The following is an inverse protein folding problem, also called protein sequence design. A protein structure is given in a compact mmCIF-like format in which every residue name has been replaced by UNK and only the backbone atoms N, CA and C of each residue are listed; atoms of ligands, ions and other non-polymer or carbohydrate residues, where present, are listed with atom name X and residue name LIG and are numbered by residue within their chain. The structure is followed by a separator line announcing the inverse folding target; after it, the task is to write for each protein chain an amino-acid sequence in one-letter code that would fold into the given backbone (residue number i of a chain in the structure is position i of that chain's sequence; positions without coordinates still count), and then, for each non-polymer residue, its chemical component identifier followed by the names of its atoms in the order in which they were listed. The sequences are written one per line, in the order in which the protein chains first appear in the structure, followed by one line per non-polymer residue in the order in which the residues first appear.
data_IF_627106738036
#
_entry.id   IF_627106738036
#
_cell.length_a   1.000
_cell.length_b   1.000
_cell.length_c   1.000
_cell.angle_alpha   90.00
_cell.angle_beta   90.00
_cell.angle_gamma   90.00
#
_symmetry.space_group_name_H-M   'P 1'
#
loop_
_entity.id
_entity.type
_entity.pdbx_description
1 polymer ?
#
# COMPACT_ATOMS: atom_id res chain seq x y z
N UNK A 1 38.63 7.35 -66.81
CA UNK A 1 39.11 6.34 -67.84
C UNK A 1 40.64 6.39 -66.89
N UNK A 2 40.98 4.77 -67.45
CA UNK A 2 42.66 4.33 -66.80
C UNK A 2 43.53 5.36 -66.85
N UNK A 3 44.80 4.82 -65.86
CA UNK A 3 46.15 4.86 -66.11
C UNK A 3 46.52 4.09 -64.82
N UNK A 4 47.97 3.25 -65.44
CA UNK A 4 48.38 1.85 -64.88
C UNK A 4 49.32 2.10 -63.65
N UNK A 5 49.80 1.48 -62.88
CA UNK A 5 50.76 0.45 -62.34
C UNK A 5 52.11 1.02 -62.44
N UNK A 6 53.27 1.00 -61.35
CA UNK A 6 54.50 0.51 -61.17
C UNK A 6 54.63 0.30 -59.84
N UNK A 7 55.82 -0.77 -59.56
CA UNK A 7 56.06 -1.82 -58.65
C UNK A 7 56.96 -0.99 -57.47
N UNK A 8 56.78 -2.04 -56.43
CA UNK A 8 57.52 -1.76 -54.87
C UNK A 8 58.98 -1.82 -54.82
N UNK A 9 59.69 -1.43 -53.55
CA UNK A 9 61.21 -1.70 -52.87
C UNK A 9 60.93 -2.09 -52.34
N UNK A 10 61.86 -3.25 -51.48
CA UNK A 10 62.37 -3.43 -50.04
C UNK A 10 62.92 -2.88 -48.83
N UNK A 11 62.50 -3.53 -47.88
CA UNK A 11 63.27 -3.26 -46.71
C UNK A 11 65.04 -2.99 -47.15
N UNK A 12 64.95 -3.00 -45.34
CA UNK A 12 66.69 -3.59 -44.78
C UNK A 12 65.80 -3.41 -43.70
N UNK A 13 66.24 -5.18 -42.96
CA UNK A 13 66.64 -5.35 -42.05
C UNK A 13 67.71 -4.92 -40.53
N UNK A 14 67.42 -4.76 -39.79
CA UNK A 14 68.59 -4.47 -38.96
C UNK A 14 68.40 -5.64 -37.39
N UNK A 15 69.37 -6.17 -37.00
CA UNK A 15 69.93 -7.34 -36.45
C UNK A 15 70.15 -7.20 -34.92
N UNK A 16 69.69 -7.17 -34.25
CA UNK A 16 70.14 -6.85 -32.35
C UNK A 16 70.62 -5.77 -32.03
N UNK A 17 68.85 -5.26 -31.51
CA UNK A 17 69.54 -3.74 -30.67
C UNK A 17 68.06 -3.67 -30.16
N UNK A 18 68.03 -3.41 -28.73
CA UNK A 18 67.95 -3.18 -27.49
C UNK A 18 66.04 -2.69 -27.37
N UNK A 19 65.48 -3.03 -26.78
CA UNK A 19 63.88 -2.79 -26.03
C UNK A 19 63.97 -1.22 -25.93
N UNK A 20 63.38 -0.36 -26.83
CA UNK A 20 62.70 0.59 -26.10
C UNK A 20 61.84 0.47 -25.14
N UNK A 21 62.15 0.77 -23.64
CA UNK A 21 61.79 1.35 -22.61
C UNK A 21 61.22 2.61 -23.03
N UNK A 22 59.81 2.84 -23.18
CA UNK A 22 58.90 3.72 -23.08
C UNK A 22 58.14 3.93 -22.02
N UNK A 23 59.31 4.69 -20.89
CA UNK A 23 58.78 5.34 -19.95
C UNK A 23 57.66 6.46 -19.76
N UNK A 24 56.36 5.69 -20.01
CA UNK A 24 55.09 6.44 -19.66
C UNK A 24 55.13 7.36 -18.83
N UNK A 25 55.81 8.51 -19.07
CA UNK A 25 55.27 9.14 -17.43
C UNK A 25 53.85 10.07 -17.60
N UNK A 26 52.76 9.24 -16.85
CA UNK A 26 51.46 9.34 -17.23
C UNK A 26 52.31 10.36 -15.69
N UNK A 27 51.82 11.08 -15.58
CA UNK A 27 51.23 12.85 -14.25
C UNK A 27 50.39 11.92 -13.48
N UNK A 28 50.24 11.32 -12.87
CA UNK A 28 49.85 10.50 -11.25
C UNK A 28 49.20 11.69 -10.33
N UNK A 29 49.56 12.71 -10.42
CA UNK A 29 49.67 13.74 -9.34
C UNK A 29 47.94 14.45 -10.20
N UNK A 30 47.55 14.62 -10.99
CA UNK A 30 46.28 15.44 -11.36
C UNK A 30 45.20 14.48 -11.69
N UNK A 31 44.80 13.00 -11.36
CA UNK A 31 44.06 12.57 -11.50
C UNK A 31 43.50 12.19 -9.89
N UNK A 32 44.03 12.27 -8.74
CA UNK A 32 43.71 12.12 -7.43
C UNK A 32 42.74 13.06 -7.31
N UNK A 33 43.61 14.69 -7.44
CA UNK A 33 42.53 15.63 -7.64
C UNK A 33 41.47 16.02 -8.15
N UNK A 34 41.43 15.55 -9.20
CA UNK A 34 40.12 15.39 -10.25
C UNK A 34 39.06 14.52 -9.27
N UNK A 35 39.76 13.04 -8.86
CA UNK A 35 38.91 12.16 -8.13
C UNK A 35 38.08 12.97 -7.01
N UNK A 36 39.19 13.67 -6.09
CA UNK A 36 38.84 14.24 -4.47
C UNK A 36 37.91 15.56 -5.46
N UNK A 37 37.95 16.18 -5.97
CA UNK A 37 37.32 17.67 -6.64
C UNK A 37 35.59 16.87 -7.17
N UNK A 38 35.54 15.91 -7.37
CA UNK A 38 34.41 15.25 -7.94
C UNK A 38 33.62 14.51 -6.61
N UNK A 39 34.65 14.19 -5.72
CA UNK A 39 34.16 13.92 -4.78
C UNK A 39 33.17 15.00 -3.79
N UNK A 40 33.60 15.65 -3.92
CA UNK A 40 33.51 17.10 -2.87
C UNK A 40 32.26 17.44 -3.84
N UNK A 41 32.53 17.75 -4.85
CA UNK A 41 31.40 18.66 -5.71
C UNK A 41 30.11 17.31 -5.97
N UNK A 42 29.92 16.27 -5.71
CA UNK A 42 29.07 15.42 -5.27
C UNK A 42 28.33 15.47 -3.97
N UNK A 43 29.33 15.60 -2.91
CA UNK A 43 28.61 15.89 -1.49
C UNK A 43 27.87 16.96 -1.74
N UNK A 44 28.69 18.28 -2.10
CA UNK A 44 27.94 19.41 -1.61
C UNK A 44 26.78 19.51 -2.89
N UNK A 45 26.48 18.87 -4.05
CA UNK A 45 25.57 18.62 -4.73
C UNK A 45 24.18 17.55 -3.62
N UNK A 46 24.77 16.73 -3.25
CA UNK A 46 23.94 15.42 -2.80
C UNK A 46 23.52 16.50 -1.72
N UNK A 47 23.84 16.73 -0.79
CA UNK A 47 23.58 17.67 0.45
C UNK A 47 23.03 18.65 -0.05
N UNK A 48 23.17 19.65 -0.52
CA UNK A 48 22.00 20.61 -1.35
C UNK A 48 20.60 20.83 -1.64
N UNK A 49 20.91 19.21 -2.48
CA UNK A 49 18.98 18.58 -2.56
C UNK A 49 18.97 17.75 -1.30
N UNK A 50 19.05 17.40 -0.40
CA UNK A 50 18.68 16.96 0.92
C UNK A 50 18.07 18.35 1.55
N UNK A 51 18.97 19.38 1.71
CA UNK A 51 18.60 20.38 2.41
C UNK A 51 16.66 20.71 1.40
N UNK A 52 17.28 21.69 0.19
CA UNK A 52 16.28 22.27 -0.80
C UNK A 52 14.92 21.34 -0.66
N UNK A 53 14.94 19.61 -0.60
CA UNK A 53 13.91 18.93 -0.40
C UNK A 53 12.85 18.85 0.81
N UNK A 54 13.34 19.32 2.22
CA UNK A 54 12.83 19.81 3.73
C UNK A 54 13.02 18.57 4.23
N UNK A 55 12.46 18.85 5.63
CA UNK A 55 12.50 17.85 6.32
C UNK A 55 11.71 16.38 6.00
N UNK A 56 12.42 15.23 6.65
CA UNK A 56 11.78 14.57 6.07
C UNK A 56 11.16 13.97 7.74
N UNK A 57 10.05 13.41 7.22
CA UNK A 57 9.07 12.89 8.65
C UNK A 57 8.53 11.74 8.34
N UNK A 58 8.83 10.59 9.15
CA UNK A 58 8.00 9.52 8.82
C UNK A 58 8.14 8.46 7.69
N UNK A 59 9.58 8.50 6.87
CA UNK A 59 9.49 7.88 5.59
C UNK A 59 9.37 8.64 4.25
N UNK A 60 8.64 9.77 4.85
CA UNK A 60 7.83 10.83 3.65
C UNK A 60 8.39 12.37 3.81
N UNK A 61 8.76 12.72 2.50
CA UNK A 61 8.65 14.40 2.10
C UNK A 61 7.85 14.92 3.04
N UNK A 62 8.24 16.30 3.66
CA UNK A 62 6.82 17.02 3.77
C UNK A 62 6.51 17.85 2.61
N UNK A 63 7.53 18.15 1.59
CA UNK A 63 6.93 18.47 0.45
C UNK A 63 5.96 17.67 -0.53
N UNK A 64 6.14 16.60 -0.40
CA UNK A 64 5.39 15.27 -1.18
C UNK A 64 4.01 14.91 -0.50
N UNK A 65 3.98 15.23 0.87
CA UNK A 65 2.73 15.65 1.95
C UNK A 65 2.18 16.32 1.42
N UNK A 66 2.56 17.78 0.88
CA UNK A 66 1.80 18.85 1.16
C UNK A 66 1.35 18.74 -0.50
N UNK A 67 1.92 18.20 -1.69
CA UNK A 67 1.70 18.21 -2.83
C UNK A 67 0.59 17.00 -3.30
N UNK A 68 1.18 15.85 -2.34
CA UNK A 68 -0.47 15.08 -2.09
C UNK A 68 -1.69 15.48 -1.77
N UNK A 69 -1.87 16.48 -0.79
CA UNK A 69 -2.53 16.83 -0.35
C UNK A 69 -3.20 17.95 -0.89
N UNK A 70 -2.79 18.53 -1.83
CA UNK A 70 -2.45 19.44 -2.87
C UNK A 70 -3.46 18.82 -4.44
N UNK A 71 -2.88 17.46 -5.18
CA UNK A 71 -3.22 17.06 -5.96
C UNK A 71 -4.49 16.48 -6.26
N UNK A 72 -5.28 16.13 -4.65
CA UNK A 72 -6.54 15.51 -4.50
C UNK A 72 -7.45 16.17 -3.99
N UNK A 73 -8.32 17.45 -4.76
CA UNK A 73 -9.42 18.20 -4.26
C UNK A 73 -10.66 17.05 -4.64
N UNK A 74 -10.23 15.72 -3.75
CA UNK A 74 -11.74 15.07 -3.88
C UNK A 74 -11.49 14.19 -2.52
N UNK A 75 -12.63 14.75 -1.60
CA UNK A 75 -13.40 14.04 -0.53
C UNK A 75 -13.83 14.70 0.33
N UNK A 76 -13.35 16.51 0.91
CA UNK A 76 -14.21 17.39 1.59
C UNK A 76 -15.50 17.86 0.87
N UNK A 77 -16.44 17.36 1.55
CA UNK A 77 -17.81 18.43 1.54
C UNK A 77 -17.73 19.52 2.01
N UNK A 78 -17.19 20.27 1.07
CA UNK A 78 -17.36 21.88 1.78
C UNK A 78 -18.71 22.29 1.50
N UNK A 79 -19.62 21.86 2.34
CA UNK A 79 -20.67 22.48 2.61
C UNK A 79 -20.40 23.65 3.43
N UNK A 80 -20.47 25.07 2.90
CA UNK A 80 -20.85 26.05 4.20
C UNK A 80 -21.88 26.32 5.20
N UNK A 81 -21.51 27.02 5.99
CA UNK A 81 -22.40 27.52 7.27
C UNK A 81 -23.00 26.22 7.63
N UNK A 82 -22.86 25.45 8.66
CA UNK A 82 -23.33 24.20 9.47
C UNK A 82 -24.80 24.35 9.81
N UNK A 83 -25.78 24.03 8.79
CA UNK A 83 -27.18 23.88 8.92
C UNK A 83 -27.29 22.72 10.58
N UNK A 84 -28.43 23.81 11.46
CA UNK A 84 -28.45 23.08 12.41
C UNK A 84 -29.65 21.32 12.21
N UNK A 85 -29.16 20.34 12.64
CA UNK A 85 -29.91 19.20 12.69
C UNK A 85 -28.94 18.27 11.55
N UNK A 86 -27.41 18.48 11.04
CA UNK A 86 -26.79 17.32 10.11
C UNK A 86 -26.33 16.18 11.34
N UNK A 87 -26.57 15.15 10.93
CA UNK A 87 -25.97 13.60 11.67
C UNK A 87 -24.35 14.42 11.96
N UNK A 88 -23.71 14.28 13.33
CA UNK A 88 -22.64 13.92 14.09
C UNK A 88 -21.43 13.09 13.09
N UNK A 89 -20.50 13.96 12.48
CA UNK A 89 -19.70 12.71 12.04
C UNK A 89 -19.39 11.63 13.18
N UNK A 90 -19.88 10.19 12.95
CA UNK A 90 -18.92 8.65 13.72
C UNK A 90 -17.95 9.20 14.50
N UNK A 91 -18.10 8.93 15.60
CA UNK A 91 -16.24 9.02 16.55
C UNK A 91 -15.54 8.19 15.92
N UNK A 92 -14.02 8.71 15.54
CA UNK A 92 -13.18 8.43 15.31
C UNK A 92 -13.10 7.15 16.47
N UNK A 93 -12.41 5.73 16.04
CA UNK A 93 -12.11 4.91 16.44
C UNK A 93 -11.50 5.45 17.79
N UNK A 94 -11.60 5.16 18.76
CA UNK A 94 -10.27 4.82 19.65
C UNK A 94 -8.64 4.46 19.44
N UNK A 95 -7.92 4.55 19.12
CA UNK A 95 -6.88 4.55 18.99
C UNK A 95 -6.73 2.80 19.92
N UNK A 96 -6.52 1.96 18.93
CA UNK A 96 -6.42 0.52 18.90
C UNK A 96 -5.20 0.08 19.91
N UNK A 97 -3.96 1.17 19.74
CA UNK A 97 -3.04 1.16 20.81
C UNK A 97 -3.10 2.65 20.90
N UNK A 98 -3.00 2.90 22.34
CA UNK A 98 -2.34 3.88 22.85
C UNK A 98 -1.24 4.09 22.46
N UNK A 99 -0.68 5.34 22.32
CA UNK A 99 0.95 5.80 21.92
C UNK A 99 1.26 5.24 23.31
N UNK A 100 2.09 4.06 22.98
CA UNK A 100 2.81 3.81 24.30
C UNK A 100 3.21 4.67 25.47
N UNK A 101 2.96 5.32 26.47
CA UNK A 101 3.08 5.91 27.40
C UNK A 101 4.53 6.23 27.34
N UNK A 102 5.70 6.86 27.21
CA UNK A 102 7.11 6.62 27.36
C UNK A 102 7.44 6.50 28.77
N UNK A 103 6.82 5.43 29.04
CA UNK A 103 7.35 5.11 30.38
C UNK A 103 8.64 4.51 29.66
N UNK A 104 9.36 5.17 29.65
CA UNK A 104 10.93 4.98 29.57
C UNK A 104 11.32 3.67 30.98
N UNK A 105 10.41 2.53 30.44
CA UNK A 105 11.54 1.15 31.20
C UNK A 105 12.42 1.09 30.02
N UNK A 106 13.67 1.46 30.35
CA UNK A 106 14.93 1.03 29.64
C UNK A 106 14.86 -0.09 29.10
N UNK A 107 14.55 -0.37 28.14
CA UNK A 107 14.57 -1.61 26.93
C UNK A 107 16.11 -2.53 27.17
N UNK A 108 16.37 -3.93 27.54
CA UNK A 108 17.95 -3.91 27.91
C UNK A 108 18.60 -3.81 26.44
N UNK A 109 19.60 -2.73 26.90
CA UNK A 109 20.50 -2.29 26.07
C UNK A 109 21.41 -2.85 25.75
N UNK A 110 21.81 -3.90 26.42
CA UNK A 110 22.76 -5.30 26.84
C UNK A 110 22.41 -6.46 25.60
N UNK A 111 22.75 -6.29 24.68
CA UNK A 111 22.98 -7.57 23.35
C UNK A 111 23.45 -8.83 23.81
N UNK A 112 24.66 -8.72 24.96
CA UNK A 112 24.96 -9.65 25.55
C UNK A 112 24.10 -10.81 26.22
N UNK A 113 23.39 -10.07 26.92
CA UNK A 113 21.82 -10.36 27.98
C UNK A 113 20.82 -10.77 26.89
N UNK A 114 20.78 -10.58 25.58
CA UNK A 114 19.41 -10.71 24.72
C UNK A 114 19.58 -11.79 24.15
N UNK A 115 21.47 -11.94 23.69
CA UNK A 115 21.50 -13.27 23.21
C UNK A 115 21.46 -14.09 23.88
N UNK A 116 21.83 -14.68 25.12
CA UNK A 116 22.08 -15.65 26.06
C UNK A 116 20.60 -15.61 26.70
N UNK A 117 19.47 -14.93 26.72
CA UNK A 117 18.42 -15.58 26.50
C UNK A 117 17.26 -15.47 25.05
N UNK A 118 17.86 -15.01 24.35
CA UNK A 118 16.89 -15.78 22.95
C UNK A 118 17.53 -17.18 22.58
N UNK A 119 18.98 -17.15 22.74
CA UNK A 119 20.00 -18.41 21.63
C UNK A 119 19.33 -20.34 21.99
N UNK A 120 18.58 -20.08 23.58
CA UNK A 120 18.21 -21.54 23.56
C UNK A 120 16.56 -21.55 22.68
N UNK A 121 15.71 -20.47 22.55
CA UNK A 121 14.44 -20.52 22.43
C UNK A 121 14.72 -20.70 21.01
N UNK A 122 15.54 -19.78 20.12
CA UNK A 122 15.51 -20.14 18.81
C UNK A 122 16.44 -20.95 18.18
N UNK A 123 17.13 -21.70 18.99
CA UNK A 123 18.17 -23.10 18.46
C UNK A 123 16.77 -24.01 19.14
N UNK A 124 15.95 -23.67 19.78
CA UNK A 124 15.05 -24.78 20.08
C UNK A 124 14.48 -26.28 18.69
N UNK A 125 14.46 -27.58 18.78
CA UNK A 125 14.49 -27.94 16.96
C UNK A 125 12.78 -28.34 16.89
N UNK A 126 11.94 -27.97 17.85
CA UNK A 126 10.94 -27.62 16.88
C UNK A 126 10.67 -26.38 16.44
N UNK A 127 11.67 -25.51 16.10
CA UNK A 127 11.92 -24.54 15.22
C UNK A 127 11.81 -24.85 13.54
N UNK A 128 12.61 -25.92 14.02
CA UNK A 128 12.85 -26.63 12.37
C UNK A 128 14.76 -25.77 11.76
N UNK A 129 14.99 -25.54 10.79
CA UNK A 129 16.52 -24.86 10.28
C UNK A 129 16.22 -23.72 10.01
N UNK A 130 15.28 -23.72 9.59
CA UNK A 130 14.92 -22.12 8.89
C UNK A 130 14.51 -21.29 9.92
N UNK A 131 15.22 -20.65 10.55
CA UNK A 131 14.42 -19.53 12.02
C UNK A 131 15.27 -18.08 11.65
N UNK A 132 14.78 -17.36 11.49
CA UNK A 132 14.97 -15.82 11.67
C UNK A 132 14.45 -14.82 12.34
N UNK A 133 15.04 -13.65 13.17
CA UNK A 133 14.92 -13.48 13.88
C UNK A 133 15.88 -11.85 14.36
N UNK A 134 14.76 -10.92 14.46
CA UNK A 134 15.50 -9.10 14.64
C UNK A 134 14.86 -8.68 15.27
N UNK A 135 15.59 -8.01 16.47
CA UNK A 135 15.40 -7.01 18.15
C UNK A 135 15.79 -5.76 18.03
N UNK A 136 14.89 -4.84 17.24
CA UNK A 136 15.17 -3.29 17.39
C UNK A 136 15.04 -2.60 18.22
N UNK A 137 15.62 -1.59 18.90
CA UNK A 137 15.31 -0.58 19.64
C UNK A 137 14.35 0.53 18.53
N UNK A 138 12.91 0.75 18.91
CA UNK A 138 12.01 0.69 18.27
C UNK A 138 12.44 2.83 18.35
N UNK A 139 13.25 3.08 19.26
CA UNK A 139 13.33 4.91 19.46
C UNK A 139 14.57 5.21 18.79
N UNK A 140 15.79 4.25 19.38
CA UNK A 140 16.82 4.50 18.11
C UNK A 140 16.96 3.98 16.74
N UNK A 141 15.96 2.97 16.44
CA UNK A 141 16.12 2.23 15.64
C UNK A 141 17.48 1.30 15.24
N UNK A 142 18.26 1.21 16.53
CA UNK A 142 19.87 -0.08 16.75
C UNK A 142 19.23 -1.33 16.70
N UNK A 143 19.79 -2.15 15.77
CA UNK A 143 19.27 -3.57 16.19
C UNK A 143 19.95 -4.27 17.00
N UNK A 144 19.18 -4.48 18.01
CA UNK A 144 19.87 -5.21 19.40
C UNK A 144 20.51 -6.88 19.37
N UNK A 145 19.61 -7.23 18.44
CA UNK A 145 19.86 -9.00 18.02
C UNK A 145 19.13 -9.07 16.62
N UNK A 146 20.09 -9.78 15.82
CA UNK A 146 19.60 -10.53 14.56
C UNK A 146 20.35 -11.81 14.46
N UNK A 147 19.58 -12.75 14.10
CA UNK A 147 19.83 -13.72 13.43
C UNK A 147 18.90 -14.42 11.93
N UNK A 148 20.06 -14.46 10.95
CA UNK A 148 19.20 -14.55 9.75
C UNK A 148 18.31 -13.06 9.36
N UNK A 149 18.31 -11.61 9.92
CA UNK A 149 17.54 -10.79 9.66
C UNK A 149 17.19 -10.56 8.42
N UNK A 150 18.31 -10.67 7.78
CA UNK A 150 17.89 -9.89 6.37
C UNK A 150 17.45 -11.62 5.32
N UNK A 151 17.25 -12.53 6.19
CA UNK A 151 17.17 -13.79 5.43
C UNK A 151 15.33 -13.26 4.55
N UNK A 152 15.05 -13.03 3.57
CA UNK A 152 13.86 -13.82 2.96
C UNK A 152 13.01 -14.76 3.64
N UNK A 153 11.61 -14.69 4.33
CA UNK A 153 10.96 -15.63 4.75
C UNK A 153 9.46 -15.03 4.28
N UNK A 154 8.43 -16.32 4.09
CA UNK A 154 7.17 -16.57 3.82
C UNK A 154 6.58 -15.66 5.00
N UNK A 155 5.85 -14.38 4.95
CA UNK A 155 5.92 -13.67 6.14
C UNK A 155 4.49 -13.77 6.61
N UNK A 156 3.51 -14.95 5.98
CA UNK A 156 2.02 -15.33 6.14
C UNK A 156 1.37 -14.46 6.44
N UNK A 157 0.59 -13.96 7.56
CA UNK A 157 0.00 -12.69 8.33
C UNK A 157 0.65 -12.10 8.97
N UNK A 158 2.29 -12.04 9.01
CA UNK A 158 2.58 -10.75 9.06
C UNK A 158 3.19 -9.84 7.79
N UNK A 159 2.69 -10.07 6.34
CA UNK A 159 2.16 -9.49 5.39
C UNK A 159 1.43 -7.73 5.83
N UNK A 160 0.32 -7.93 6.72
CA UNK A 160 -0.49 -7.41 7.16
C UNK A 160 0.09 -5.98 7.63
N UNK A 161 1.00 -6.08 8.31
CA UNK A 161 1.96 -4.94 8.95
C UNK A 161 2.10 -4.03 7.52
N UNK A 162 2.84 -4.24 7.10
CA UNK A 162 3.03 -3.63 5.22
C UNK A 162 2.28 -3.22 4.61
N UNK A 163 1.12 -3.84 4.75
CA UNK A 163 -0.32 -3.96 3.98
C UNK A 163 -0.92 -2.46 4.72
N UNK A 164 -1.52 -2.57 6.13
CA UNK A 164 -1.61 -1.45 6.99
C UNK A 164 -0.96 -0.36 6.97
N UNK A 165 0.17 -0.73 7.06
CA UNK A 165 1.50 0.83 6.99
C UNK A 165 0.93 1.28 5.36
N UNK A 166 0.83 0.40 4.84
CA UNK A 166 0.65 1.46 3.12
C UNK A 166 -0.57 1.78 2.69
N UNK A 167 -1.46 1.04 3.43
CA UNK A 167 -2.97 1.69 3.50
C UNK A 167 -3.07 3.11 4.27
N UNK A 168 -2.62 2.78 5.36
CA UNK A 168 -2.72 4.53 6.43
C UNK A 168 -1.81 5.38 5.80
N UNK A 169 -0.42 4.82 4.96
CA UNK A 169 0.25 5.98 4.32
C UNK A 169 -0.76 6.78 3.22
N UNK A 170 -1.04 6.30 2.68
CA UNK A 170 -1.98 6.33 1.45
C UNK A 170 -3.40 7.18 1.69
N UNK A 171 -4.06 6.13 2.64
CA UNK A 171 -5.41 7.05 2.72
C UNK A 171 -5.71 7.87 4.23
N UNK A 172 -4.39 7.67 5.05
CA UNK A 172 -4.86 8.43 6.41
C UNK A 172 -5.56 7.50 7.07
N UNK A 173 -5.33 7.49 8.35
CA UNK A 173 -6.52 6.63 9.70
C UNK A 173 -8.14 7.29 9.47
N UNK A 174 -8.34 8.55 8.60
CA UNK A 174 -9.52 8.84 8.57
C UNK A 174 -10.58 8.83 7.42
N UNK A 175 -9.70 7.88 6.57
CA UNK A 175 -10.26 7.63 5.34
C UNK A 175 -11.67 6.41 5.55
N UNK A 176 -12.43 6.92 4.61
CA UNK A 176 -14.28 5.82 4.68
C UNK A 176 -14.04 5.39 3.08
N UNK A 177 -14.20 4.42 3.15
CA UNK A 177 -14.83 3.64 1.86
C UNK A 177 -15.85 3.18 1.65
N UNK A 178 -16.79 4.17 0.54
CA UNK A 178 -18.26 4.71 0.56
C UNK A 178 -18.62 3.58 -0.60
N UNK A 179 -20.16 3.27 0.04
CA UNK A 179 -21.19 2.51 -0.75
C UNK A 179 -22.46 3.56 -0.79
N UNK A 180 -22.53 3.74 -2.29
CA UNK A 180 -23.32 4.68 -3.19
C UNK A 180 -24.64 4.26 -3.90
N UNK A 181 -25.86 4.85 -3.80
CA UNK A 181 -26.70 4.84 -4.86
C UNK A 181 -26.56 6.18 -5.76
N UNK A 182 -26.98 5.49 -7.30
CA UNK A 182 -26.66 6.38 -8.22
C UNK A 182 -28.82 6.29 -8.71
N UNK A 183 -28.85 7.17 -9.18
CA UNK A 183 -30.36 6.90 -9.89
C UNK A 183 -29.81 8.12 -11.17
N UNK A 184 -30.36 7.10 -12.70
CA UNK A 184 -30.19 7.52 -13.98
C UNK A 184 -30.90 9.01 -14.13
N UNK A 185 -30.47 9.74 -14.77
CA UNK A 185 -30.99 10.87 -15.64
C UNK A 185 -32.58 11.25 -15.70
N UNK A 186 -33.17 9.83 -16.25
CA UNK A 186 -34.09 9.07 -16.53
C UNK A 186 -35.38 8.88 -14.99
N UNK A 187 -34.59 8.79 -14.26
CA UNK A 187 -35.70 8.33 -12.95
C UNK A 187 -35.37 6.46 -12.91
N UNK A 188 -35.28 5.99 -14.16
CA UNK A 188 -35.58 4.51 -13.93
C UNK A 188 -34.34 3.33 -13.57
N UNK A 189 -33.74 3.79 -13.72
CA UNK A 189 -32.27 2.94 -12.87
C UNK A 189 -32.21 3.40 -11.68
N UNK A 190 -31.98 2.40 -10.85
CA UNK A 190 -31.06 2.76 -9.61
C UNK A 190 -29.55 1.85 -9.59
N UNK A 191 -28.77 2.44 -9.54
CA UNK A 191 -27.31 1.79 -9.81
C UNK A 191 -26.53 1.47 -8.03
N UNK A 192 -26.32 0.71 -7.41
CA UNK A 192 -25.44 0.60 -6.10
C UNK A 192 -24.16 0.38 -6.81
N UNK A 193 -23.34 1.32 -6.12
CA UNK A 193 -22.19 1.29 -6.45
C UNK A 193 -21.41 0.91 -5.91
N UNK A 194 -20.52 0.06 -5.35
CA UNK A 194 -19.62 -0.40 -4.47
C UNK A 194 -17.78 -0.07 -4.63
N UNK A 195 -17.63 0.79 -3.46
CA UNK A 195 -16.54 1.52 -2.48
C UNK A 195 -15.21 0.42 -2.31
N UNK A 196 -15.82 -1.28 -2.20
CA UNK A 196 -14.50 -1.67 -1.35
C UNK A 196 -14.79 -1.99 -0.13
N UNK A 197 -16.24 -1.90 0.56
CA UNK A 197 -16.75 -1.74 1.94
C UNK A 197 -16.61 -2.87 2.52
N UNK A 198 -16.24 -3.75 3.56
CA UNK A 198 -16.23 -5.31 3.44
C UNK A 198 -17.01 -5.32 4.80
N UNK A 199 -17.51 -3.49 5.05
CA UNK A 199 -18.17 -3.86 6.31
C UNK A 199 -19.70 -3.67 6.38
N UNK A 200 -19.79 -3.23 5.30
CA UNK A 200 -20.90 -2.97 4.45
C UNK A 200 -22.68 -4.11 5.60
N UNK A 201 -23.01 -3.43 6.41
CA UNK A 201 -23.97 -4.37 7.05
C UNK A 201 -25.66 -3.80 6.80
N UNK A 202 -26.45 -5.14 6.86
CA UNK A 202 -27.87 -5.21 6.53
C UNK A 202 -28.43 -3.32 7.06
N UNK A 203 -28.39 -3.11 8.04
CA UNK A 203 -28.75 -1.70 8.44
C UNK A 203 -27.99 -0.66 7.68
N UNK A 204 -26.88 -0.62 6.83
CA UNK A 204 -26.64 0.28 6.31
C UNK A 204 -27.21 0.25 4.78
N UNK A 205 -27.58 -1.15 4.60
CA UNK A 205 -28.23 -0.85 3.56
C UNK A 205 -29.62 -0.98 3.30
N UNK A 206 -30.32 -0.79 4.19
CA UNK A 206 -31.61 -0.57 4.50
C UNK A 206 -31.50 1.41 4.76
N UNK A 207 -30.57 1.77 5.12
CA UNK A 207 -30.67 3.43 4.92
C UNK A 207 -30.53 3.64 3.99
N UNK A 208 -29.60 3.11 2.81
CA UNK A 208 -29.24 3.40 1.59
C UNK A 208 -30.71 3.30 0.72
N UNK A 209 -31.40 2.08 1.05
CA UNK A 209 -32.53 1.68 0.33
C UNK A 209 -34.01 2.75 0.49
N UNK A 210 -34.04 3.10 2.01
CA UNK A 210 -35.05 4.05 2.01
C UNK A 210 -34.56 5.34 1.73
N UNK A 211 -32.71 6.11 1.81
CA UNK A 211 -32.67 7.26 1.11
C UNK A 211 -33.06 7.16 -0.68
N UNK A 212 -32.66 5.86 -1.46
CA UNK A 212 -33.36 5.70 -2.45
C UNK A 212 -34.69 6.05 -3.04
N UNK A 213 -35.45 5.31 -2.07
CA UNK A 213 -36.83 5.26 -2.07
C UNK A 213 -37.75 6.64 -1.84
N UNK A 214 -37.09 7.56 -1.11
CA UNK A 214 -37.56 8.92 -1.03
C UNK A 214 -36.59 10.01 -1.72
N UNK A 215 -35.94 9.99 -2.76
CA UNK A 215 -35.62 10.25 -3.78
C UNK A 215 -35.85 9.58 -4.78
N UNK A 216 -36.64 9.02 -5.30
CA UNK A 216 -37.60 8.45 -6.03
C UNK A 216 -39.01 9.08 -6.00
N UNK A 217 -39.78 9.79 -4.91
CA UNK A 217 -40.03 10.62 -4.81
C UNK A 217 -41.63 9.70 -3.80
N UNK A 218 -41.43 8.77 -3.00
CA UNK A 218 -42.23 8.14 -1.94
C UNK A 218 -44.17 7.43 -2.23
N UNK A 219 -44.09 7.59 -3.53
CA UNK A 219 -44.84 6.94 -4.27
C UNK A 219 -44.88 5.62 -5.30
N UNK A 220 -43.79 5.26 -5.30
CA UNK A 220 -42.95 4.97 -6.46
C UNK A 220 -44.17 3.43 -7.12
N UNK A 221 -45.53 4.16 -7.66
CA UNK A 221 -45.83 2.90 -8.73
C UNK A 221 -45.46 2.55 -9.77
N UNK A 222 -44.05 3.17 -10.34
CA UNK A 222 -43.49 2.94 -11.55
C UNK A 222 -42.15 1.87 -11.12
N UNK A 223 -42.29 0.78 -11.78
CA UNK A 223 -40.85 -0.05 -11.17
C UNK A 223 -39.31 0.42 -11.60
N UNK A 224 -38.81 0.39 -10.74
CA UNK A 224 -36.98 1.01 -11.25
C UNK A 224 -36.46 -0.08 -11.95
N UNK A 225 -35.36 0.10 -12.74
CA UNK A 225 -34.40 -1.10 -12.93
C UNK A 225 -32.98 -0.75 -11.82
N UNK A 226 -33.32 -1.93 -11.44
CA UNK A 226 -31.72 -2.29 -10.33
C UNK A 226 -30.88 -2.79 -10.81
N UNK A 227 -29.13 -2.05 -10.98
CA UNK A 227 -28.15 -2.52 -11.30
C UNK A 227 -27.07 -2.70 -10.14
N UNK A 228 -26.18 -2.51 -10.17
CA UNK A 228 -24.88 -2.79 -9.31
C UNK A 228 -23.69 -2.56 -9.75
N UNK A 229 -22.25 -1.77 -9.47
CA UNK A 229 -21.36 -1.58 -10.16
C UNK A 229 -20.48 -2.00 -9.10
N UNK A 230 -19.48 -2.78 -9.84
CA UNK A 230 -18.00 -3.51 -9.07
C UNK A 230 -17.06 -3.27 -10.14
N UNK A 231 -16.67 -1.65 -10.52
CA UNK A 231 -15.81 -1.72 -11.55
C UNK A 231 -14.74 -1.30 -10.65
N UNK A 232 -14.52 -0.35 -9.68
CA UNK A 232 -13.89 0.02 -8.95
C UNK A 232 -12.37 -1.41 -8.84
N UNK A 233 -12.80 -2.23 -8.23
CA UNK A 233 -11.67 -3.49 -8.50
C UNK A 233 -11.66 -3.90 -9.82
N UNK A 234 -10.26 -4.42 -10.83
CA UNK A 234 -10.33 -5.13 -11.54
C UNK A 234 -9.20 -6.20 -11.36
N UNK A 235 -9.36 -7.48 -12.18
CA UNK A 235 -8.37 -8.50 -11.76
C UNK A 235 -8.97 -9.97 -11.12
N UNK A 236 -8.54 -10.78 -11.00
CA UNK A 236 -8.31 -11.78 -10.39
C UNK A 236 -9.01 -11.41 -8.82
N UNK A 237 -10.19 -12.08 -8.97
CA UNK A 237 -10.95 -11.93 -7.34
C UNK A 237 -10.74 -12.84 -6.72
N UNK A 238 -9.79 -13.89 -6.56
CA UNK A 238 -9.47 -14.93 -5.61
C UNK A 238 -7.43 -14.64 -5.25
N UNK A 239 -7.04 -15.15 -4.45
CA UNK A 239 -5.55 -15.24 -4.46
C UNK A 239 -5.64 -16.73 -4.81
N UNK A 240 -4.37 -17.48 -5.49
CA UNK A 240 -4.24 -18.78 -5.57
C UNK A 240 -3.82 -19.48 -4.74
N UNK A 241 -4.26 -19.44 -3.13
CA UNK A 241 -3.44 -19.32 -2.05
C UNK A 241 -4.20 -21.27 -2.12
N UNK A 242 -5.20 -21.79 -2.52
CA UNK A 242 -5.96 -22.50 -2.46
C UNK A 242 -6.80 -22.50 -2.40
N UNK A 243 -7.68 -23.68 -1.82
CA UNK A 243 -9.27 -24.08 -1.83
C UNK A 243 -9.31 -23.37 0.28
N UNK A 244 -9.87 -22.23 -0.04
CA UNK A 244 -9.99 -22.10 1.73
C UNK A 244 -11.51 -21.20 1.54
N UNK A 245 -12.67 -21.61 2.52
CA UNK A 245 -14.13 -21.65 2.25
C UNK A 245 -14.05 -20.05 2.91
N UNK A 246 -13.18 -19.92 3.92
CA UNK A 246 -12.89 -18.29 4.99
C UNK A 246 -12.82 -17.46 3.84
N UNK A 247 -12.63 -17.29 2.74
CA UNK A 247 -11.82 -16.50 1.89
C UNK A 247 -12.98 -16.23 0.76
N UNK A 248 -13.35 -14.91 0.90
CA UNK A 248 -15.01 -14.26 0.27
C UNK A 248 -13.53 -14.19 -1.50
N UNK A 249 -14.35 -13.94 -2.29
CA UNK A 249 -13.73 -13.34 -3.68
C UNK A 249 -13.69 -11.90 -3.24
N UNK A 250 -12.99 -11.10 -3.36
CA UNK A 250 -12.30 -9.84 -3.25
C UNK A 250 -13.06 -8.92 -4.66
N UNK A 251 -14.65 -8.49 -4.05
CA UNK A 251 -15.30 -7.26 -4.95
C UNK A 251 -15.10 -6.04 -4.28
N UNK A 252 -15.67 -4.70 -5.07
CA UNK A 252 -16.13 -3.48 -4.63
C UNK A 252 -17.49 -3.46 -3.70
N UNK A 253 -17.92 -4.23 -3.99
CA UNK A 253 -19.38 -4.88 -2.93
C UNK A 253 -19.75 -6.47 -2.49
N UNK A 254 -20.17 -6.13 -1.49
CA UNK A 254 -20.44 -7.06 -0.49
C UNK A 254 -21.13 -6.71 0.43
N UNK A 255 -21.64 -7.71 1.57
CA UNK A 255 -22.36 -7.45 2.23
C UNK A 255 -21.78 -8.24 3.59
N UNK A 256 -21.30 -7.62 5.19
CA UNK A 256 -20.59 -9.01 6.16
C UNK A 256 -19.82 -9.60 5.56
N UNK A 257 -18.97 -8.89 5.07
CA UNK A 257 -17.68 -9.70 4.42
C UNK A 257 -17.68 -10.77 3.76
N UNK A 258 -19.04 -10.91 3.32
CA UNK A 258 -19.64 -12.36 2.12
C UNK A 258 -19.84 -13.43 3.55
N UNK A 259 -19.75 -13.65 4.70
CA UNK A 259 -20.40 -14.40 5.68
C UNK A 259 -21.95 -15.16 4.95
N UNK A 260 -21.24 -16.57 4.84
CA UNK A 260 -22.93 -17.03 4.86
C UNK A 260 -23.42 -17.18 6.51
N UNK A 261 -23.50 -17.15 7.56
CA UNK A 261 -23.63 -16.80 8.81
C UNK A 261 -23.82 -15.77 9.89
N UNK A 262 -24.42 -15.77 10.92
CA UNK A 262 -24.74 -15.00 11.83
C UNK A 262 -22.92 -14.44 12.66
N UNK A 263 -22.15 -14.99 12.52
CA UNK A 263 -20.78 -14.92 13.05
C UNK A 263 -19.78 -13.09 13.23
N UNK A 264 -19.55 -12.95 13.93
CA UNK A 264 -19.07 -11.35 13.46
C UNK A 264 -17.57 -11.81 13.71
N UNK A 265 -17.03 -12.78 14.13
CA UNK A 265 -15.37 -13.00 14.18
C UNK A 265 -14.87 -14.51 14.26
N UNK A 266 -13.68 -15.02 13.96
CA UNK A 266 -13.20 -16.13 13.46
C UNK A 266 -13.59 -16.85 11.69
N UNK A 267 -13.34 -17.69 11.14
CA UNK A 267 -13.90 -18.26 10.15
C UNK A 267 -15.25 -18.78 9.92
N UNK A 268 -15.24 -18.29 8.96
CA UNK A 268 -17.08 -18.34 8.61
C UNK A 268 -16.73 -19.18 6.60
N UNK A 269 -18.07 -20.02 6.53
CA UNK A 269 -18.10 -19.72 5.08
C UNK A 269 -18.05 -18.79 4.44
N UNK A 270 -17.80 -18.47 3.42
CA UNK A 270 -18.12 -16.84 2.43
C UNK A 270 -18.57 -17.25 1.11
N UNK A 271 -19.52 -16.57 0.81
CA UNK A 271 -20.28 -16.59 -0.20
C UNK A 271 -19.24 -16.55 -1.72
N UNK A 272 -19.57 -17.29 -2.44
CA UNK A 272 -19.29 -17.12 -3.94
C UNK A 272 -19.68 -16.19 -4.98
N UNK A 273 -20.35 -15.42 -4.77
CA UNK A 273 -20.90 -14.49 -5.15
C UNK A 273 -21.84 -13.08 -4.11
N UNK A 274 -20.48 -12.41 -3.42
CA UNK A 274 -20.74 -11.37 -2.73
C UNK A 274 -21.31 -10.04 -3.50
N UNK A 275 -20.92 -9.78 -4.44
CA UNK A 275 -21.68 -9.09 -5.28
C UNK A 275 -23.10 -9.02 -5.08
N UNK A 276 -23.37 -10.13 -6.15
CA UNK A 276 -24.31 -10.37 -6.37
C UNK A 276 -25.81 -10.75 -5.00
N UNK A 277 -25.02 -11.20 -4.57
CA UNK A 277 -25.91 -11.05 -2.63
C UNK A 277 -26.23 -9.77 -1.82
N UNK A 278 -25.44 -8.92 -2.15
CA UNK A 278 -25.23 -7.91 -1.57
C UNK A 278 -26.22 -6.51 -2.37
N UNK A 279 -26.34 -6.77 -3.94
CA UNK A 279 -27.48 -6.60 -4.71
C UNK A 279 -28.95 -7.25 -4.35
N UNK A 280 -29.21 -8.29 -4.20
CA UNK A 280 -30.14 -8.70 -3.79
C UNK A 280 -30.55 -8.32 -2.16
N UNK A 281 -29.68 -8.55 -1.61
CA UNK A 281 -29.88 -7.87 -0.03
C UNK A 281 -30.50 -6.44 -0.03
N UNK A 282 -30.08 -5.46 -0.84
CA UNK A 282 -30.21 -4.31 -1.09
C UNK A 282 -31.81 -4.20 -1.82
N UNK A 283 -32.12 -5.06 -3.01
CA UNK A 283 -33.12 -5.35 -3.47
C UNK A 283 -34.30 -5.51 -2.95
N UNK A 284 -34.45 -6.55 -1.65
CA UNK A 284 -35.43 -7.03 -0.55
C UNK A 284 -35.34 -5.72 0.31
N UNK A 285 -34.57 -4.55 0.65
CA UNK A 285 -34.36 -3.22 1.47
C UNK A 285 -35.34 -1.93 0.28
N UNK A 286 -35.11 -2.37 -0.68
CA UNK A 286 -36.15 -1.75 -1.67
C UNK A 286 -37.53 -1.59 -1.08
N UNK A 287 -37.85 -2.73 -1.78
CA UNK A 287 -39.39 -3.77 -1.72
C UNK A 287 -40.00 -3.45 -0.19
N UNK A 288 -38.60 -3.29 0.53
CA UNK A 288 -39.16 -3.07 1.84
C UNK A 288 -39.33 -1.31 2.59
N UNK A 289 -39.02 -0.98 1.23
CA UNK A 289 -39.32 1.06 1.28
C UNK A 289 -40.35 1.11 0.48
N UNK A 290 -41.05 0.45 -0.11
CA UNK A 290 -42.03 0.70 -0.93
C UNK A 290 -41.69 1.00 -2.57
N UNK A 291 -40.49 0.61 -3.18
CA UNK A 291 -39.64 0.21 -4.58
C UNK A 291 -40.23 -0.71 -5.29
N UNK A 292 -40.39 -1.10 -6.48
CA UNK A 292 -40.48 -2.19 -6.59
C UNK A 292 -39.43 -2.26 -7.97
N UNK A 293 -38.60 -3.24 -8.17
CA UNK A 293 -37.70 -3.59 -8.22
C UNK A 293 -37.27 -4.71 -9.33
#
# INVERSE_FOLDING_TARGET
MAEPVEEPSNRPSDPWGRIKNLKSKRNGSNTWQVVAGSAVLGLVVATGAVLAAGPWDNGQRKAERQLAAAEHPTGGVHHGRRLPGAPEPAPSAPAVLGALDTVTRSAPQDPASLRTALAPLIGAPELGTRVAASVVDAATGEQLYGRGAATPMTPASTVKIATATAALSALGPDHRIATTVRLSEDGRTLTLVGGGDPTLDTAALRSLATAAAKALGGDGEDPVRLAYDTSRYTGPVRHPIGKNPNIAPVTALMVDEGRLDDSDRGPADRSKDPAGDAARAFAAELTAAGVTV
#
